data_IF_867128040052
#
_entry.id   IF_867128040052
#
_cell.length_a   1.000
_cell.length_b   1.000
_cell.length_c   1.000
_cell.angle_alpha   90.00
_cell.angle_beta   90.00
_cell.angle_gamma   90.00
#
_symmetry.space_group_name_H-M   'P 1'
#
loop_
_entity.id
_entity.type
_entity.pdbx_description
1 polymer ?
#
# COMPACT_ATOMS: atom_id res chain seq x y z
N UNK A 1 0.59 -15.77 14.53
CA UNK A 1 0.86 -16.09 12.82
C UNK A 1 0.63 -13.81 12.77
N UNK A 2 1.29 -13.23 11.82
CA UNK A 2 0.95 -11.92 11.73
C UNK A 2 -0.21 -12.41 10.85
N UNK A 3 -1.41 -11.70 11.10
CA UNK A 3 -2.16 -11.43 9.69
C UNK A 3 -1.48 -9.88 8.67
N UNK A 4 -0.83 -9.69 8.79
CA UNK A 4 -0.47 -8.79 7.81
C UNK A 4 0.93 -8.63 6.95
N UNK A 5 2.13 -9.68 7.84
CA UNK A 5 3.05 -9.67 6.80
C UNK A 5 3.96 -11.27 7.43
N UNK A 6 4.27 -11.91 6.57
CA UNK A 6 5.43 -13.29 6.79
C UNK A 6 6.32 -12.08 7.62
N UNK A 7 7.22 -12.43 8.70
CA UNK A 7 8.06 -12.17 9.02
C UNK A 7 8.35 -10.69 9.93
N UNK A 8 7.21 -10.18 10.21
CA UNK A 8 6.94 -8.74 10.87
C UNK A 8 6.60 -9.22 11.95
N UNK A 9 8.12 -8.80 12.76
CA UNK A 9 7.98 -8.88 14.94
C UNK A 9 6.65 -8.24 14.80
N UNK A 10 6.38 -9.73 16.10
CA UNK A 10 5.00 -9.23 16.82
C UNK A 10 5.13 -8.65 17.84
N UNK A 11 4.65 -7.33 18.30
CA UNK A 11 4.56 -6.56 18.87
C UNK A 11 3.09 -5.39 19.23
N UNK A 12 2.89 -4.99 20.56
CA UNK A 12 1.32 -4.03 20.14
C UNK A 12 2.06 -2.65 20.23
N UNK A 13 1.81 -1.90 18.90
CA UNK A 13 2.70 -0.90 19.13
C UNK A 13 2.26 0.00 20.26
N UNK A 14 2.55 0.45 20.88
CA UNK A 14 2.37 1.57 22.24
C UNK A 14 2.95 3.04 21.56
N UNK A 15 3.54 3.10 20.99
CA UNK A 15 4.21 4.73 20.34
C UNK A 15 3.72 5.06 19.21
N UNK A 16 3.73 6.42 18.98
CA UNK A 16 2.89 7.21 17.40
C UNK A 16 3.93 6.39 16.42
N UNK A 17 5.19 6.59 16.77
CA UNK A 17 6.46 6.00 16.05
C UNK A 17 6.37 4.65 15.85
N UNK A 18 5.76 3.88 16.22
CA UNK A 18 5.82 2.56 15.91
C UNK A 18 4.61 2.13 14.83
N UNK A 19 3.50 2.68 15.09
CA UNK A 19 2.22 2.52 14.36
C UNK A 19 2.26 3.48 12.99
N UNK A 20 3.21 4.12 12.80
CA UNK A 20 3.60 5.29 11.67
C UNK A 20 4.66 4.19 11.14
N UNK A 21 5.59 3.17 11.47
CA UNK A 21 6.53 2.44 11.19
C UNK A 21 5.78 0.70 10.82
N UNK A 22 4.31 0.71 11.28
CA UNK A 22 3.57 -0.48 10.71
C UNK A 22 2.71 0.56 9.01
N UNK A 23 3.00 1.05 8.90
CA UNK A 23 1.61 2.04 8.12
C UNK A 23 2.95 2.10 7.24
N UNK A 24 4.70 2.47 7.11
CA UNK A 24 5.39 1.97 6.38
C UNK A 24 5.80 1.04 5.68
N UNK A 25 5.61 -0.02 6.35
CA UNK A 25 5.30 -1.68 6.34
C UNK A 25 4.03 -1.99 5.39
N UNK A 26 3.25 -1.79 5.40
CA UNK A 26 1.99 -2.32 4.50
C UNK A 26 2.22 -1.21 3.70
N UNK A 27 2.59 0.28 3.10
CA UNK A 27 3.07 0.66 2.17
C UNK A 27 3.70 0.24 0.66
N UNK A 28 4.94 -0.96 1.82
CA UNK A 28 5.81 -1.56 1.18
C UNK A 28 5.60 -2.23 0.39
N UNK A 29 4.42 -3.01 1.37
CA UNK A 29 3.77 -4.33 0.84
C UNK A 29 3.18 -3.98 -0.22
N UNK A 30 2.10 -3.37 -0.15
CA UNK A 30 1.47 -3.07 -1.76
C UNK A 30 2.21 -2.71 -2.29
N UNK A 31 3.25 -1.87 -2.48
CA UNK A 31 4.00 -0.77 -3.90
C UNK A 31 4.69 -2.25 -4.51
N UNK A 32 4.69 -3.35 -3.55
CA UNK A 32 5.88 -4.40 -4.21
C UNK A 32 4.77 -5.22 -4.72
N UNK A 33 3.57 -5.43 -4.39
CA UNK A 33 2.42 -6.43 -4.68
C UNK A 33 1.90 -6.20 -5.94
N UNK A 34 1.56 -4.41 -6.79
CA UNK A 34 1.55 -3.49 -7.54
C UNK A 34 2.50 -3.64 -8.25
N UNK A 35 4.24 -4.11 -8.03
CA UNK A 35 5.39 -4.03 -8.38
C UNK A 35 4.64 -5.26 -9.68
N UNK A 36 4.44 -6.25 -8.87
CA UNK A 36 4.70 -7.80 -8.94
C UNK A 36 3.83 -8.01 -10.12
N UNK A 37 2.79 -7.17 -9.93
CA UNK A 37 1.51 -7.50 -11.03
C UNK A 37 1.96 -6.75 -12.47
N UNK A 38 2.15 -5.65 -12.04
CA UNK A 38 2.46 -5.10 -13.35
C UNK A 38 3.57 -5.36 -14.08
N UNK A 39 4.78 -5.80 -14.19
CA UNK A 39 5.66 -7.26 -14.63
C UNK A 39 5.32 -8.30 -14.78
N UNK A 40 4.17 -8.92 -14.24
CA UNK A 40 3.54 -10.06 -14.55
C UNK A 40 2.32 -10.11 -15.37
N UNK A 41 1.78 -9.29 -16.06
CA UNK A 41 0.67 -9.02 -16.56
C UNK A 41 1.10 -8.35 -18.24
N UNK A 42 0.28 -8.66 -19.36
CA UNK A 42 -0.10 -8.28 -20.37
C UNK A 42 -1.27 -7.46 -21.04
N UNK A 43 -2.14 -7.14 -19.68
CA UNK A 43 -3.15 -6.26 -19.74
C UNK A 43 -3.36 -4.73 -19.52
N UNK A 44 -3.38 -4.00 -20.72
CA UNK A 44 -2.88 -2.74 -20.87
C UNK A 44 -3.71 -2.17 -19.91
N UNK A 45 -5.07 -2.24 -19.61
CA UNK A 45 -5.77 -1.56 -18.98
C UNK A 45 -5.62 -1.84 -17.43
N UNK A 46 -5.46 -2.86 -16.77
CA UNK A 46 -4.93 -3.49 -15.62
C UNK A 46 -3.55 -3.00 -14.92
N UNK A 47 -2.44 -2.54 -16.02
CA UNK A 47 -1.48 -1.99 -16.03
C UNK A 47 -1.63 -0.84 -15.79
N UNK A 48 -2.48 0.25 -15.94
CA UNK A 48 -2.63 0.92 -15.88
C UNK A 48 -2.87 1.50 -14.41
N UNK A 49 -4.51 1.10 -14.31
CA UNK A 49 -5.11 0.84 -12.56
C UNK A 49 -3.73 0.88 -12.11
N UNK A 50 -3.01 -0.58 -12.15
CA UNK A 50 -2.21 -0.64 -11.19
C UNK A 50 -0.77 0.46 -10.54
N UNK A 51 -0.54 0.88 -12.06
CA UNK A 51 -0.04 2.06 -12.11
C UNK A 51 -0.25 3.20 -11.11
N UNK A 52 -1.17 3.73 -11.53
CA UNK A 52 -1.95 4.67 -10.57
C UNK A 52 -2.22 4.19 -9.09
N UNK A 53 -2.79 3.15 -8.93
CA UNK A 53 -2.56 2.96 -7.55
C UNK A 53 -1.14 2.93 -6.48
N UNK A 54 -0.33 2.08 -7.01
CA UNK A 54 1.15 1.93 -7.12
C UNK A 54 1.99 3.52 -6.81
N UNK A 55 1.65 4.36 -7.36
CA UNK A 55 2.01 5.83 -7.46
C UNK A 55 1.46 6.73 -6.34
N UNK A 56 0.11 6.22 -5.92
CA UNK A 56 -0.44 6.75 -4.95
C UNK A 56 0.09 6.30 -3.08
N UNK A 57 0.49 4.48 -3.65
CA UNK A 57 1.53 4.31 -2.27
C UNK A 57 2.92 4.67 -1.97
N UNK A 58 2.98 5.13 -3.27
CA UNK A 58 4.44 5.73 -3.20
C UNK A 58 4.57 7.17 -2.35
N UNK A 59 3.50 7.69 -2.82
CA UNK A 59 3.35 8.74 -1.98
C UNK A 59 2.68 8.71 -0.40
N UNK A 60 2.01 7.70 -0.23
CA UNK A 60 1.80 7.63 0.95
C UNK A 60 3.14 7.01 2.24
N UNK A 61 3.92 6.13 1.33
CA UNK A 61 5.47 5.95 2.12
C UNK A 61 5.88 7.36 1.84
N UNK A 62 6.04 7.79 1.19
CA UNK A 62 6.64 9.33 1.13
C UNK A 62 5.64 10.01 2.35
N UNK A 63 4.48 10.48 2.83
CA UNK A 63 3.82 11.40 3.64
C UNK A 63 4.14 10.45 5.31
N UNK A 64 4.11 9.28 5.23
CA UNK A 64 4.78 8.48 6.43
C UNK A 64 5.95 8.40 7.01
N UNK A 65 6.68 8.65 5.89
CA UNK A 65 8.32 8.75 6.63
C UNK A 65 8.88 9.81 6.76
N UNK A 66 7.63 11.52 6.30
CA UNK A 66 8.12 12.47 6.76
C UNK A 66 7.32 12.44 8.07
N UNK A 67 6.26 12.08 8.44
CA UNK A 67 5.71 12.19 10.07
C UNK A 67 6.79 11.00 10.94
N UNK A 68 7.26 10.00 10.55
CA UNK A 68 8.05 9.15 11.23
C UNK A 68 9.38 10.22 11.45
N UNK A 69 10.33 10.69 10.85
CA UNK A 69 11.13 11.90 11.12
C UNK A 69 10.96 13.14 11.66
N UNK A 70 9.62 13.10 11.80
CA UNK A 70 9.13 14.60 12.68
C UNK A 70 8.70 13.92 14.39
N UNK A 71 8.04 12.49 14.14
CA UNK A 71 8.22 11.99 15.38
C UNK A 71 9.17 11.07 16.72
N UNK A 72 10.30 11.02 15.40
CA UNK A 72 11.42 10.54 16.18
C UNK A 72 12.26 11.45 15.58
N UNK A 73 12.91 12.03 16.50
CA UNK A 73 14.43 13.09 16.28
C UNK A 73 15.34 11.98 16.20
N UNK A 74 15.98 11.15 16.27
CA UNK A 74 16.62 9.76 15.90
C UNK A 74 16.94 9.63 14.49
N UNK A 75 15.50 9.05 14.08
CA UNK A 75 14.88 8.70 12.75
C UNK A 75 15.58 9.99 11.64
N UNK A 76 15.10 11.35 12.26
CA UNK A 76 15.61 12.21 11.52
C UNK A 76 17.05 12.83 11.37
N UNK A 77 17.96 12.72 12.54
CA UNK A 77 19.37 13.08 12.58
C UNK A 77 20.08 12.00 11.72
N UNK A 78 19.79 10.76 11.69
CA UNK A 78 20.12 9.29 10.75
C UNK A 78 19.65 9.78 9.68
N UNK A 79 18.83 10.12 8.83
CA UNK A 79 18.42 10.88 7.78
C UNK A 79 19.31 11.75 7.17
N UNK A 80 19.82 12.84 7.91
CA UNK A 80 20.31 13.84 7.07
C UNK A 80 21.85 13.45 7.24
N UNK A 81 22.62 12.60 8.33
CA UNK A 81 23.57 12.19 8.26
C UNK A 81 24.04 11.05 7.22
N UNK A 82 22.71 10.04 7.01
CA UNK A 82 22.96 9.13 5.66
C UNK A 82 22.79 10.19 4.28
N UNK A 83 21.73 11.30 4.00
CA UNK A 83 22.14 11.33 2.95
C UNK A 83 23.38 12.31 2.32
N UNK A 84 24.35 12.51 3.55
CA UNK A 84 25.14 13.39 3.00
C UNK A 84 26.82 11.95 3.14
N UNK A 85 26.41 10.92 3.00
CA UNK A 85 27.32 9.99 2.92
C UNK A 85 26.56 8.79 1.70
N UNK A 86 25.49 8.29 1.52
CA UNK A 86 25.30 7.18 0.50
C UNK A 86 25.72 7.59 -0.62
N UNK A 87 26.51 6.89 -1.47
CA UNK A 87 26.51 6.65 -2.95
C UNK A 87 26.39 5.62 -3.78
N UNK A 88 25.21 5.15 -3.99
CA UNK A 88 24.83 4.09 -4.45
C UNK A 88 25.34 4.40 -5.89
N UNK A 89 25.95 3.48 -7.13
CA UNK A 89 26.36 2.94 -8.10
C UNK A 89 25.29 2.25 -8.92
N UNK A 90 24.44 2.81 -9.49
CA UNK A 90 23.52 1.36 -10.38
C UNK A 90 24.27 1.53 -11.53
N UNK A 91 25.16 1.92 -11.74
CA UNK A 91 25.58 1.33 -13.45
C UNK A 91 25.56 0.18 -14.29
N UNK A 92 25.65 -1.41 -13.51
CA UNK A 92 25.76 -2.32 -13.36
C UNK A 92 24.71 -3.50 -12.52
N UNK A 93 23.44 -2.38 -12.16
CA UNK A 93 22.35 -2.96 -11.53
C UNK A 93 21.38 -3.29 -13.11
N UNK A 94 20.44 -4.45 -12.91
CA UNK A 94 19.53 -4.61 -13.70
C UNK A 94 18.43 -5.19 -13.33
N UNK A 95 17.54 -5.30 -13.42
CA UNK A 95 15.87 -5.43 -12.77
C UNK A 95 15.84 -7.30 -13.61
N UNK A 96 15.69 -8.41 -12.94
CA UNK A 96 15.24 -9.81 -13.48
C UNK A 96 14.48 -9.50 -14.25
N UNK A 97 13.91 -9.69 -15.57
CA UNK A 97 12.67 -10.08 -15.85
C UNK A 97 11.75 -11.45 -15.18
N UNK A 98 10.81 -11.59 -14.69
CA UNK A 98 10.26 -12.44 -14.38
C UNK A 98 9.73 -12.94 -15.63
N UNK A 99 9.40 -14.56 -15.52
CA UNK A 99 8.90 -14.63 -16.76
C UNK A 99 7.57 -15.37 -16.22
N UNK A 100 6.67 -15.43 -15.06
CA UNK A 100 5.47 -15.52 -14.44
C UNK A 100 4.45 -14.69 -14.85
N UNK A 101 3.58 -15.53 -14.71
CA UNK A 101 2.02 -14.68 -15.28
C UNK A 101 1.35 -15.11 -14.03
N UNK A 102 0.43 -13.68 -13.86
CA UNK A 102 -0.09 -13.58 -12.95
C UNK A 102 -2.06 -13.90 -13.30
N UNK A 103 -2.83 -14.43 -12.08
CA UNK A 103 -4.45 -14.97 -12.55
C UNK A 103 -4.85 -13.32 -12.39
N UNK A 104 -5.46 -12.64 -13.20
CA UNK A 104 -5.82 -11.36 -13.00
C UNK A 104 -7.19 -10.96 -12.25
N UNK A 105 -7.76 -12.28 -11.82
CA UNK A 105 -8.88 -12.08 -11.07
C UNK A 105 -8.39 -12.39 -9.32
N UNK A 106 -7.46 -13.13 -9.73
CA UNK A 106 -6.74 -13.87 -7.73
C UNK A 106 -5.94 -12.50 -8.04
N UNK A 107 -4.97 -11.36 -8.77
CA UNK A 107 -4.73 -10.44 -8.20
C UNK A 107 -5.66 -9.38 -7.59
N UNK A 108 -6.71 -8.66 -8.17
CA UNK A 108 -7.31 -8.03 -7.95
C UNK A 108 -7.90 -8.17 -7.04
N UNK A 109 -8.29 -9.34 -6.18
CA UNK A 109 -8.70 -9.46 -4.67
C UNK A 109 -7.67 -9.63 -3.67
N UNK A 110 -6.77 -9.71 -4.36
CA UNK A 110 -5.58 -10.13 -3.41
C UNK A 110 -5.27 -8.47 -2.85
N UNK A 111 -5.27 -7.41 -4.11
CA UNK A 111 -4.96 -6.11 -3.80
C UNK A 111 -6.42 -5.02 -2.72
N UNK A 112 -7.52 -5.75 -3.19
CA UNK A 112 -9.04 -5.42 -2.69
C UNK A 112 -9.16 -5.87 -1.24
N UNK A 113 -8.24 -6.91 -0.89
CA UNK A 113 -8.65 -7.36 0.64
C UNK A 113 -6.97 -6.14 1.05
N UNK A 114 -5.94 -6.47 0.55
CA UNK A 114 -4.84 -5.33 1.09
C UNK A 114 -5.34 -3.88 1.21
N UNK A 115 -6.17 -3.33 0.64
CA UNK A 115 -6.44 -1.85 1.48
C UNK A 115 -7.64 -1.87 1.62
N UNK A 116 -8.48 -3.32 2.00
CA UNK A 116 -9.57 -3.45 3.25
C UNK A 116 -8.49 -3.51 4.75
N UNK A 117 -7.44 -4.29 4.67
CA UNK A 117 -5.93 -4.39 6.01
C UNK A 117 -5.55 -3.42 6.32
N UNK A 118 -5.41 -2.09 4.95
CA UNK A 118 -4.64 -0.74 5.47
C UNK A 118 -5.48 -0.28 6.23
N UNK A 119 -7.04 -0.46 5.53
CA UNK A 119 -7.72 0.87 5.58
C UNK A 119 -8.72 0.17 7.28
N UNK A 120 -8.12 -1.05 7.85
CA UNK A 120 -8.84 -1.17 9.07
C UNK A 120 -7.39 -0.81 10.06
N UNK A 121 -6.37 -0.83 9.64
CA UNK A 121 -5.28 -0.74 10.25
C UNK A 121 -4.60 0.53 10.70
N UNK A 122 -5.11 2.15 9.55
CA UNK A 122 -5.07 3.13 9.92
C UNK A 122 -6.28 4.11 10.52
N UNK A 123 -7.81 3.20 10.26
CA UNK A 123 -8.83 3.89 11.40
C UNK A 123 -8.20 3.13 12.69
N UNK A 124 -7.63 2.34 13.10
CA UNK A 124 -7.47 2.18 14.04
C UNK A 124 -6.24 3.10 14.96
N UNK A 125 -4.60 3.58 13.96
CA UNK A 125 -4.38 4.78 14.92
C UNK A 125 -4.71 5.69 15.12
N UNK A 126 -6.18 6.22 14.46
CA UNK A 126 -6.84 7.67 13.93
C UNK A 126 -7.57 7.63 15.44
N UNK A 127 -8.01 6.51 16.26
CA UNK A 127 -8.04 6.16 17.51
C UNK A 127 -7.48 6.50 18.79
N UNK A 128 -6.28 6.96 18.52
CA UNK A 128 -5.47 7.69 19.45
C UNK A 128 -4.89 8.84 19.88
N UNK A 129 -5.56 9.35 18.94
CA UNK A 129 -5.99 10.83 18.88
C UNK A 129 -5.33 12.20 19.44
N UNK A 130 -4.00 12.16 19.66
CA UNK A 130 -3.48 13.19 20.25
C UNK A 130 -2.50 14.01 19.42
N UNK A 131 -2.28 13.73 18.19
CA UNK A 131 -1.63 14.23 16.91
C UNK A 131 -2.37 15.10 16.03
N UNK A 132 -2.68 16.04 16.06
CA UNK A 132 -3.34 16.94 14.54
C UNK A 132 -2.97 16.13 13.38
N UNK A 133 -2.17 16.50 13.29
CA UNK A 133 -1.01 16.41 11.31
C UNK A 133 -1.01 14.89 11.41
N UNK A 134 -0.59 13.93 12.22
CA UNK A 134 -1.16 12.73 12.60
C UNK A 134 -2.21 11.84 11.95
N UNK A 135 -3.48 12.70 12.51
CA UNK A 135 -4.40 12.62 12.46
C UNK A 135 -5.04 12.74 10.81
N UNK A 136 -4.68 13.88 10.47
CA UNK A 136 -4.62 14.61 8.81
C UNK A 136 -4.01 13.98 7.65
N UNK A 137 -3.29 13.57 7.86
CA UNK A 137 -2.51 12.66 7.02
C UNK A 137 -2.80 10.72 6.92
N UNK A 138 -3.10 10.51 8.46
CA UNK A 138 -3.97 9.04 8.04
C UNK A 138 -5.51 9.14 7.57
N UNK A 139 -6.12 10.11 7.82
CA UNK A 139 -7.43 10.73 7.15
C UNK A 139 -6.99 10.56 5.93
N UNK A 140 -6.46 11.41 5.21
CA UNK A 140 -5.99 11.36 4.00
C UNK A 140 -5.74 9.84 2.86
N UNK A 141 -4.93 9.35 3.69
CA UNK A 141 -4.27 8.24 3.28
C UNK A 141 -5.13 7.15 3.51
N UNK A 142 -6.08 7.00 4.56
CA UNK A 142 -7.44 5.71 4.43
C UNK A 142 -8.92 6.12 3.87
N UNK A 143 -8.71 7.82 3.24
CA UNK A 143 -9.67 8.24 1.94
C UNK A 143 -9.04 7.85 0.58
N UNK A 144 -7.95 7.54 0.58
CA UNK A 144 -7.47 7.32 -0.94
C UNK A 144 -7.43 5.78 -0.87
N UNK A 145 -7.21 5.15 0.28
CA UNK A 145 -7.47 3.60 0.39
C UNK A 145 -8.62 2.65 0.11
N UNK A 146 -10.17 3.80 0.35
CA UNK A 146 -11.41 3.90 -0.20
C UNK A 146 -11.20 3.66 -1.23
N UNK A 147 -10.87 4.46 -2.28
CA UNK A 147 -10.81 5.23 -3.30
C UNK A 147 -9.96 3.61 -3.94
N UNK A 148 -8.88 3.38 -3.91
CA UNK A 148 -8.53 2.12 -4.29
C UNK A 148 -9.15 0.56 -4.06
N UNK A 149 -9.93 0.36 -2.93
CA UNK A 149 -10.83 -0.56 -2.93
C UNK A 149 -11.88 -0.26 -4.27
N UNK A 150 -12.65 1.17 -4.25
CA UNK A 150 -13.76 1.03 -5.20
C UNK A 150 -13.02 0.99 -6.99
N UNK A 151 -12.04 1.50 -6.82
CA UNK A 151 -11.75 1.36 -8.59
C UNK A 151 -11.28 -0.47 -8.92
N UNK A 152 -10.55 -1.13 -7.68
CA UNK A 152 -10.45 -2.28 -7.95
C UNK A 152 -11.82 -3.21 -8.32
N UNK A 153 -12.70 -2.80 -7.43
CA UNK A 153 -14.02 -3.33 -7.15
C UNK A 153 -14.90 -3.38 -8.40
N UNK A 154 -14.87 -2.11 -9.08
CA UNK A 154 -15.37 -2.21 -10.30
C UNK A 154 -14.02 -2.74 -11.73
N UNK A 155 -13.03 -2.78 -11.26
CA UNK A 155 -12.24 -4.22 -12.33
C UNK A 155 -12.83 -5.14 -12.37
N UNK A 156 -13.16 -5.93 -11.30
CA UNK A 156 -13.18 -7.11 -11.14
C UNK A 156 -14.58 -7.50 -11.10
N UNK A 157 -15.80 -6.32 -11.34
CA UNK A 157 -17.03 -6.43 -12.06
C UNK A 157 -16.95 -6.66 -13.15
N UNK A 158 -15.95 -5.67 -14.23
CA UNK A 158 -15.91 -5.49 -14.94
C UNK A 158 -15.23 -6.56 -16.00
N UNK A 159 -14.49 -7.17 -15.10
CA UNK A 159 -13.52 -8.64 -15.67
C UNK A 159 -14.10 -9.90 -15.88
N UNK A 160 -14.52 -10.01 -14.04
CA UNK A 160 -15.23 -10.99 -13.69
C UNK A 160 -16.52 -11.17 -13.90
N UNK A 161 -17.55 -11.23 -14.29
CA UNK A 161 -19.04 -11.36 -14.37
C UNK A 161 -19.55 -12.15 -13.12
N UNK A 162 -18.93 -12.98 -12.85
CA UNK A 162 -20.00 -14.16 -11.95
C UNK A 162 -19.11 -13.68 -10.15
N UNK A 163 -18.34 -12.47 -10.45
CA UNK A 163 -17.71 -12.13 -9.24
C UNK A 163 -18.89 -10.45 -8.36
N UNK A 164 -19.78 -11.20 -7.25
CA UNK A 164 -20.40 -10.04 -6.59
C UNK A 164 -21.98 -10.30 -7.07
N UNK A 165 -22.99 -9.73 -6.58
CA UNK A 165 -24.01 -9.03 -7.01
C UNK A 165 -24.48 -8.46 -8.24
N UNK A 166 -24.65 -8.57 -9.06
CA UNK A 166 -25.39 -7.89 -9.99
C UNK A 166 -26.10 -6.34 -9.73
N UNK A 167 -26.15 -5.06 -9.61
CA UNK A 167 -27.22 -4.02 -9.43
C UNK A 167 -27.60 -4.41 -11.00
N UNK A 168 -28.81 -5.46 -10.95
CA UNK A 168 -29.96 -5.22 -12.18
C UNK A 168 -30.33 -6.12 -12.72
N UNK A 169 -29.98 -7.56 -12.25
CA UNK A 169 -30.61 -8.59 -12.67
C UNK A 169 -32.41 -8.64 -11.93
N UNK A 170 -33.26 -7.62 -12.46
CA UNK A 170 -34.78 -7.79 -12.23
C UNK A 170 -35.13 -9.04 -12.69
N UNK A 171 -35.46 -10.02 -11.89
CA UNK A 171 -35.66 -11.73 -12.24
C UNK A 171 -37.12 -11.63 -13.42
N UNK A 172 -36.88 -12.29 -14.65
CA UNK A 172 -37.76 -12.69 -15.41
C UNK A 172 -38.77 -13.46 -14.58
#
# INVERSE_FOLDING_TARGET
MSYTTEGQPQGIPSKITNFIRESLISEIVAINQYNYHINNTSCPPMVKLWKHIRDEEIRHFSMFSELLRKYDPVQLKLYEETKGHINIDFTNCYSLKSATKINIPGAIRSDIKGELEAIILYEDVVKHGKYRDVFEVYTEITTEEKEHFEELSFAIMDYDRDFGIRPGCKGV
#
